data_IF_090451157549
#
_entry.id   IF_090451157549
#
_cell.length_a   1.000
_cell.length_b   1.000
_cell.length_c   1.000
_cell.angle_alpha   90.00
_cell.angle_beta   90.00
_cell.angle_gamma   90.00
#
_symmetry.space_group_name_H-M   'P 1'
#
loop_
_entity.id
_entity.type
_entity.pdbx_description
1 polymer ?
#
# COMPACT_ATOMS: atom_id res chain seq x y z
N UNK A 1 -9.88 -20.93 -3.73
CA UNK A 1 -11.33 -21.86 -3.00
C UNK A 1 -12.53 -22.00 -2.54
N UNK A 2 -12.77 -20.73 -2.50
CA UNK A 2 -14.57 -20.33 -2.65
C UNK A 2 -15.23 -20.41 -4.09
N UNK A 3 -14.44 -19.76 -4.89
CA UNK A 3 -15.20 -19.65 -6.25
C UNK A 3 -15.41 -21.07 -6.75
N UNK A 4 -14.77 -21.97 -6.18
CA UNK A 4 -14.64 -23.69 -7.05
C UNK A 4 -15.86 -24.16 -6.33
N UNK A 5 -16.36 -24.01 -4.97
CA UNK A 5 -17.52 -24.22 -4.43
C UNK A 5 -18.73 -23.60 -5.18
N UNK A 6 -18.48 -22.02 -5.23
CA UNK A 6 -20.09 -22.08 -6.20
C UNK A 6 -19.88 -22.38 -7.37
N UNK A 7 -19.25 -23.06 -7.82
CA UNK A 7 -19.17 -24.30 -9.69
C UNK A 7 -19.58 -25.35 -8.77
N UNK A 8 -19.27 -25.28 -7.79
CA UNK A 8 -19.50 -27.27 -7.64
C UNK A 8 -21.21 -27.10 -7.27
N UNK A 9 -21.73 -26.13 -6.41
CA UNK A 9 -22.71 -25.99 -5.96
C UNK A 9 -24.07 -25.64 -7.44
N UNK A 10 -23.53 -24.45 -8.24
CA UNK A 10 -24.33 -24.37 -9.86
C UNK A 10 -24.48 -25.71 -10.40
N UNK A 11 -23.32 -26.42 -10.59
CA UNK A 11 -23.24 -27.63 -11.48
C UNK A 11 -24.49 -28.75 -10.85
N UNK A 12 -24.03 -29.02 -9.65
CA UNK A 12 -24.98 -29.39 -8.97
C UNK A 12 -26.65 -29.08 -8.57
N UNK A 13 -27.13 -28.26 -8.48
CA UNK A 13 -28.46 -27.74 -8.82
C UNK A 13 -28.73 -27.94 -10.33
N UNK A 14 -27.94 -27.36 -11.37
CA UNK A 14 -28.41 -27.73 -12.69
C UNK A 14 -28.47 -29.34 -13.08
N UNK A 15 -27.65 -29.96 -12.67
CA UNK A 15 -27.81 -31.59 -12.50
C UNK A 15 -29.26 -32.00 -12.18
N UNK A 16 -29.28 -31.65 -10.92
CA UNK A 16 -30.48 -31.73 -10.26
C UNK A 16 -32.10 -31.52 -11.10
N UNK A 17 -31.98 -30.26 -11.87
CA UNK A 17 -32.83 -29.59 -12.53
C UNK A 17 -33.37 -30.42 -13.60
N UNK A 18 -31.65 -30.77 -14.25
CA UNK A 18 -32.01 -31.72 -15.74
C UNK A 18 -32.52 -33.34 -15.40
N UNK A 19 -32.16 -33.74 -13.56
CA UNK A 19 -32.57 -34.94 -13.79
C UNK A 19 -34.39 -34.99 -13.23
N UNK A 20 -34.47 -33.87 -12.79
CA UNK A 20 -36.13 -33.62 -12.74
C UNK A 20 -37.45 -33.35 -13.96
N UNK A 21 -36.30 -32.28 -14.78
CA UNK A 21 -36.75 -32.86 -15.84
C UNK A 21 -37.03 -33.75 -17.60
N UNK A 22 -36.28 -34.52 -16.91
CA UNK A 22 -35.99 -35.64 -17.23
C UNK A 22 -37.03 -37.04 -16.75
N UNK A 23 -37.56 -36.81 -15.64
CA UNK A 23 -38.51 -38.06 -15.16
C UNK A 23 -39.26 -37.55 -15.16
N UNK A 24 -40.19 -36.12 -15.82
CA UNK A 24 -41.58 -35.45 -15.83
C UNK A 24 -42.38 -35.66 -17.42
N UNK A 25 -40.82 -36.37 -18.11
CA UNK A 25 -41.11 -36.49 -19.60
C UNK A 25 -41.92 -37.77 -20.47
N UNK A 26 -41.97 -38.53 -18.92
CA UNK A 26 -42.62 -40.17 -18.93
C UNK A 26 -44.47 -40.18 -18.58
N UNK A 27 -45.34 -38.79 -18.67
CA UNK A 27 -46.01 -39.11 -18.16
C UNK A 27 -47.43 -38.19 -18.53
N UNK A 28 -47.93 -38.65 -19.46
CA UNK A 28 -49.08 -38.46 -20.58
C UNK A 28 -49.91 -38.64 -19.86
N UNK A 29 -50.35 -37.35 -19.16
CA UNK A 29 -52.07 -37.56 -18.60
C UNK A 29 -52.10 -36.11 -17.51
N UNK A 30 -52.79 -35.31 -17.82
CA UNK A 30 -53.35 -34.36 -16.95
C UNK A 30 -53.21 -33.20 -16.80
N UNK A 31 -52.85 -31.62 -17.90
CA UNK A 31 -52.95 -30.52 -17.75
C UNK A 31 -52.65 -29.97 -16.56
N UNK A 32 -53.15 -30.14 -15.47
CA UNK A 32 -53.51 -30.04 -13.87
C UNK A 32 -51.96 -29.90 -13.34
N UNK A 33 -51.63 -31.28 -13.22
CA UNK A 33 -50.38 -32.11 -12.42
C UNK A 33 -49.08 -31.26 -13.31
N UNK A 34 -48.81 -30.75 -14.81
CA UNK A 34 -47.87 -30.15 -14.92
C UNK A 34 -47.89 -28.94 -14.18
N UNK A 35 -48.78 -27.79 -14.43
CA UNK A 35 -48.77 -26.33 -13.24
C UNK A 35 -48.43 -26.39 -11.54
N UNK A 36 -48.44 -27.61 -11.31
CA UNK A 36 -47.86 -28.23 -9.60
C UNK A 36 -46.48 -28.16 -9.52
N UNK A 37 -45.90 -28.73 -10.78
CA UNK A 37 -44.27 -29.10 -11.03
C UNK A 37 -44.12 -27.79 -11.83
N UNK A 38 -43.81 -27.29 -12.53
CA UNK A 38 -43.56 -25.61 -12.44
C UNK A 38 -43.63 -24.90 -11.40
N UNK A 39 -44.53 -24.57 -10.81
CA UNK A 39 -44.70 -23.81 -9.36
C UNK A 39 -43.60 -24.06 -8.48
N UNK A 40 -43.38 -25.59 -8.03
CA UNK A 40 -42.92 -26.01 -7.20
C UNK A 40 -41.58 -25.82 -7.68
N UNK A 41 -40.78 -25.96 -9.34
CA UNK A 41 -39.74 -25.84 -9.84
C UNK A 41 -39.25 -24.29 -9.51
N UNK A 42 -39.74 -23.50 -9.99
CA UNK A 42 -40.42 -22.42 -9.27
C UNK A 42 -39.62 -21.67 -8.46
N UNK A 43 -40.33 -22.03 -7.36
CA UNK A 43 -40.26 -21.31 -5.97
C UNK A 43 -38.88 -22.50 -5.67
N UNK A 44 -38.59 -23.20 -5.89
CA UNK A 44 -37.21 -24.06 -5.42
C UNK A 44 -35.55 -23.00 -6.20
N UNK A 45 -36.02 -22.75 -7.79
CA UNK A 45 -35.75 -21.86 -7.90
C UNK A 45 -35.20 -20.64 -7.08
N UNK A 46 -36.24 -19.91 -7.01
CA UNK A 46 -36.43 -18.71 -6.29
C UNK A 46 -35.73 -18.61 -4.63
N UNK A 47 -35.61 -19.94 -4.13
CA UNK A 47 -35.11 -19.97 -2.98
C UNK A 47 -33.67 -20.21 -3.08
N UNK A 48 -33.52 -20.83 -3.95
CA UNK A 48 -32.04 -21.06 -4.16
C UNK A 48 -30.78 -19.26 -4.37
N UNK A 49 -32.26 -19.21 -5.44
CA UNK A 49 -31.22 -17.56 -5.71
C UNK A 49 -31.39 -16.65 -4.59
N UNK A 50 -32.26 -16.56 -4.33
CA UNK A 50 -32.49 -15.79 -2.45
C UNK A 50 -31.38 -15.82 -1.58
N UNK A 51 -31.36 -17.52 -1.60
CA UNK A 51 -30.32 -17.95 -0.88
C UNK A 51 -28.61 -17.70 -1.03
N UNK A 52 -28.29 -18.02 -2.61
CA UNK A 52 -27.45 -17.60 -3.12
C UNK A 52 -27.06 -15.97 -3.06
N UNK A 53 -27.66 -14.98 -3.31
CA UNK A 53 -27.92 -13.47 -3.51
C UNK A 53 -28.05 -12.99 -1.58
N UNK A 54 -28.40 -14.14 -0.84
CA UNK A 54 -28.19 -13.48 1.02
C UNK A 54 -26.57 -13.70 1.39
N UNK A 55 -26.52 -14.85 0.82
CA UNK A 55 -24.80 -15.21 1.18
C UNK A 55 -23.75 -14.48 0.54
N UNK A 56 -24.15 -14.15 -0.85
CA UNK A 56 -23.29 -13.34 -1.40
C UNK A 56 -23.23 -12.15 -2.07
N UNK A 57 -24.38 -11.36 -2.29
CA UNK A 57 -25.39 -10.21 -2.02
C UNK A 57 -24.09 -9.20 -1.99
N UNK A 58 -23.28 -8.94 -0.79
CA UNK A 58 -22.34 -8.19 -0.64
C UNK A 58 -20.97 -8.18 -1.45
N UNK A 59 -20.63 -9.48 -1.77
CA UNK A 59 -19.64 -9.80 -2.52
C UNK A 59 -19.40 -9.96 -4.15
N UNK A 60 -21.26 -9.58 -4.54
CA UNK A 60 -21.59 -9.97 -5.95
C UNK A 60 -21.86 -8.41 -6.37
N UNK A 61 -22.23 -7.26 -5.02
CA UNK A 61 -22.41 -5.92 -5.24
C UNK A 61 -20.80 -5.23 -5.17
N UNK A 62 -20.22 -5.50 -4.91
CA UNK A 62 -18.43 -5.66 -4.71
C UNK A 62 -18.00 -5.96 -5.85
N UNK A 63 -18.34 -6.81 -6.65
CA UNK A 63 -17.82 -7.03 -7.58
C UNK A 63 -17.88 -6.51 -9.06
N UNK A 64 -16.93 -5.53 -9.20
CA UNK A 64 -16.19 -4.59 -10.29
C UNK A 64 -16.29 -3.05 -9.98
N UNK A 65 -16.83 -2.65 -8.47
CA UNK A 65 -16.38 -1.62 -7.95
C UNK A 65 -15.44 -1.67 -6.65
N UNK A 66 -14.17 -2.71 -6.59
CA UNK A 66 -13.79 -2.59 -5.34
C UNK A 66 -12.84 -1.25 -5.69
N UNK A 67 -11.79 -1.10 -4.70
CA UNK A 67 -11.06 -0.25 -4.74
C UNK A 67 -9.99 -0.15 -5.77
N UNK A 68 -9.45 0.62 -6.19
CA UNK A 68 -8.12 0.65 -7.00
C UNK A 68 -6.94 1.08 -6.84
N UNK A 69 -6.14 1.31 -5.79
CA UNK A 69 -4.82 1.93 -5.33
C UNK A 69 -3.83 2.10 -6.82
N UNK A 70 -3.81 3.46 -6.23
CA UNK A 70 -2.71 3.75 -7.35
C UNK A 70 -1.39 4.76 -6.68
N UNK A 71 -0.53 4.66 -7.18
CA UNK A 71 0.73 5.53 -6.22
C UNK A 71 1.62 6.51 -7.45
N UNK A 72 1.57 7.74 -6.63
CA UNK A 72 1.86 8.64 -7.54
C UNK A 72 2.91 9.54 -6.91
N UNK A 73 4.17 9.93 -7.64
CA UNK A 73 5.06 10.67 -7.43
C UNK A 73 5.37 11.83 -8.34
N UNK A 74 4.73 13.11 -8.15
CA UNK A 74 5.20 14.23 -9.57
C UNK A 74 6.21 14.44 -8.92
N UNK A 75 6.70 15.66 -9.69
CA UNK A 75 7.69 16.85 -9.16
C UNK A 75 7.21 18.08 -8.99
N UNK A 76 6.13 17.85 -8.05
CA UNK A 76 5.53 18.89 -7.90
C UNK A 76 5.94 19.59 -6.06
N UNK A 77 5.27 20.94 -5.81
CA UNK A 77 5.85 21.49 -4.32
C UNK A 77 5.08 20.79 -3.79
N UNK A 78 3.84 19.85 -4.00
CA UNK A 78 3.33 18.62 -3.01
C UNK A 78 3.95 17.52 -2.10
N UNK A 79 4.94 16.82 -3.93
CA UNK A 79 6.15 15.98 -2.73
C UNK A 79 6.86 16.64 -3.18
N UNK A 80 7.83 17.60 -3.33
CA UNK A 80 8.91 17.59 -3.19
C UNK A 80 8.84 19.35 -2.13
N UNK A 81 9.19 19.20 -0.83
CA UNK A 81 9.17 20.23 0.27
C UNK A 81 10.29 20.48 0.69
N UNK A 82 10.71 21.93 0.82
CA UNK A 82 11.75 22.74 1.68
C UNK A 82 11.28 23.15 2.89
N UNK A 83 11.55 22.58 4.34
CA UNK A 83 10.96 23.38 5.35
C UNK A 83 12.21 24.07 6.41
N UNK A 84 11.81 25.03 6.93
CA UNK A 84 12.51 25.48 7.77
C UNK A 84 11.95 25.28 9.16
N UNK A 85 12.68 24.59 9.82
CA UNK A 85 12.47 24.07 11.37
C UNK A 85 12.67 25.78 12.33
N UNK A 86 11.86 25.34 13.28
CA UNK A 86 11.70 26.77 13.96
C UNK A 86 13.19 27.04 14.89
N UNK A 87 14.15 25.76 14.81
CA UNK A 87 15.68 26.61 14.90
C UNK A 87 16.38 27.13 13.71
N UNK A 88 16.01 27.47 12.48
CA UNK A 88 16.33 27.82 11.56
C UNK A 88 17.08 26.98 10.74
N UNK A 89 17.32 25.78 10.90
CA UNK A 89 17.78 24.40 9.94
C UNK A 89 16.66 23.79 9.07
N UNK A 90 17.09 23.62 8.08
CA UNK A 90 16.82 23.21 6.67
C UNK A 90 16.21 22.12 6.28
N UNK A 91 14.78 21.32 6.24
CA UNK A 91 15.12 20.12 6.00
C UNK A 91 13.94 19.96 4.56
N UNK A 92 14.12 19.18 3.63
CA UNK A 92 13.69 18.48 2.25
C UNK A 92 13.09 17.74 2.60
N UNK A 93 11.79 17.57 2.55
CA UNK A 93 10.65 16.45 2.55
C UNK A 93 10.61 15.52 1.35
N UNK A 94 10.51 14.44 0.70
CA UNK A 94 9.81 13.79 -0.39
C UNK A 94 8.64 13.15 0.25
N UNK A 95 7.63 13.11 -0.47
CA UNK A 95 5.83 12.63 -0.18
C UNK A 95 5.39 11.79 -1.59
N UNK A 96 4.81 10.75 -1.09
CA UNK A 96 4.22 10.19 -2.49
C UNK A 96 2.60 9.83 -2.38
N UNK A 97 1.66 10.05 -3.11
CA UNK A 97 0.66 10.30 -2.87
C UNK A 97 -0.24 8.77 -2.77
N UNK A 98 -0.97 8.19 -2.59
CA UNK A 98 -1.64 7.15 -2.93
C UNK A 98 -3.05 7.63 -2.90
N UNK A 99 -3.49 6.95 -4.66
CA UNK A 99 -5.40 7.75 -4.69
C UNK A 99 -5.91 6.52 -4.76
N UNK A 100 -7.30 6.73 -5.09
CA UNK A 100 -8.08 5.55 -5.20
C UNK A 100 -8.80 5.73 -6.49
N UNK A 101 -8.49 5.31 -7.36
CA UNK A 101 -9.45 5.58 -8.66
C UNK A 101 -10.42 4.14 -8.99
N UNK A 102 -11.11 3.36 -7.84
CA UNK A 102 -11.89 2.69 -7.94
C UNK A 102 -13.61 3.38 -7.20
N UNK A 103 -14.24 2.75 -7.24
CA UNK A 103 -15.69 3.31 -7.19
C UNK A 103 -16.02 3.62 -5.26
N UNK A 104 -15.62 2.52 -4.78
CA UNK A 104 -15.60 2.77 -3.83
C UNK A 104 -14.58 2.41 -2.65
N UNK A 105 -14.81 3.55 -1.74
CA UNK A 105 -13.68 4.23 -0.49
C UNK A 105 -12.62 2.94 -0.50
N UNK A 106 -11.26 3.48 -0.28
CA UNK A 106 -10.24 1.86 0.57
C UNK A 106 -9.94 2.25 1.42
N UNK A 107 -10.43 1.36 2.59
CA UNK A 107 -9.92 1.57 4.11
C UNK A 107 -9.21 1.15 4.58
N UNK A 108 -8.44 1.69 5.50
CA UNK A 108 -7.33 1.15 6.51
C UNK A 108 -6.14 0.98 5.26
N UNK A 109 -6.11 1.59 4.60
CA UNK A 109 -4.71 2.17 3.71
C UNK A 109 -3.95 2.51 3.92
N UNK A 110 -2.70 1.31 4.50
CA UNK A 110 -1.39 1.55 4.58
C UNK A 110 -0.23 1.55 3.53
N UNK A 111 0.72 2.22 3.53
CA UNK A 111 2.32 1.78 2.57
C UNK A 111 3.38 1.79 3.35
N UNK A 112 3.28 0.52 3.27
CA UNK A 112 4.78 -0.29 3.61
C UNK A 112 6.15 -0.16 2.54
N UNK A 113 7.17 0.03 3.19
CA UNK A 113 8.26 -0.05 2.79
C UNK A 113 9.22 -1.30 2.87
N UNK A 114 8.67 -2.17 1.98
CA UNK A 114 9.01 -3.77 2.13
C UNK A 114 10.50 -4.12 1.97
N UNK A 115 11.05 -3.65 1.01
CA UNK A 115 12.58 -3.96 0.91
C UNK A 115 13.34 -2.53 0.18
N UNK A 116 14.46 -2.70 1.00
CA UNK A 116 15.50 -1.99 -0.16
C UNK A 116 16.71 -2.21 -0.74
N UNK A 117 16.85 -2.00 -1.81
CA UNK A 117 18.51 -2.56 -2.81
C UNK A 117 18.99 -1.68 -3.07
N UNK A 118 20.50 -1.85 -2.80
CA UNK A 118 21.68 -0.82 -3.11
C UNK A 118 22.11 -1.66 -4.38
N UNK A 119 22.62 -0.42 -5.22
CA UNK A 119 23.02 -0.39 -6.30
C UNK A 119 25.13 -0.95 -5.96
N UNK A 120 25.53 -1.95 -6.57
CA UNK A 120 26.62 -2.49 -6.23
C UNK A 120 27.97 -1.63 -7.37
N UNK A 121 28.61 -1.58 -7.30
CA UNK A 121 29.72 -1.32 -8.07
C UNK A 121 29.68 -2.01 -9.73
N UNK A 122 29.06 -3.25 -9.49
CA UNK A 122 28.67 -4.01 -11.06
C UNK A 122 27.28 -3.16 -11.75
N UNK A 123 26.76 -2.60 -11.13
CA UNK A 123 25.37 -1.94 -11.36
C UNK A 123 24.18 -2.63 -10.64
N UNK A 124 24.94 -3.92 -10.17
CA UNK A 124 23.44 -5.22 -9.87
C UNK A 124 22.86 -4.53 -8.54
N UNK A 125 21.45 -4.45 -8.23
CA UNK A 125 20.94 -4.47 -6.78
C UNK A 125 21.03 -5.50 -5.81
N UNK A 126 21.47 -5.56 -5.12
CA UNK A 126 21.28 -5.90 -3.98
C UNK A 126 20.58 -5.86 -2.65
N UNK A 127 20.02 -6.20 -1.85
CA UNK A 127 19.14 -6.64 -1.02
C UNK A 127 19.91 -6.06 0.18
N UNK A 128 19.55 -4.58 0.46
CA UNK A 128 20.25 -4.14 2.36
C UNK A 128 19.63 -5.16 2.88
N UNK A 129 20.71 -5.93 4.11
CA UNK A 129 20.70 -6.95 5.01
C UNK A 129 20.10 -5.96 6.16
N UNK A 130 20.16 -4.73 6.09
CA UNK A 130 20.12 -3.51 7.76
C UNK A 130 18.68 -3.43 7.83
N UNK A 131 18.12 -2.90 6.44
CA UNK A 131 16.60 -2.89 5.85
C UNK A 131 15.71 -3.81 6.73
N UNK A 132 14.92 -2.80 7.23
CA UNK A 132 13.32 -3.84 7.89
C UNK A 132 12.57 -3.08 7.46
N UNK A 133 11.61 -4.22 6.88
CA UNK A 133 10.01 -3.75 6.40
C UNK A 133 9.48 -2.94 7.12
N UNK A 134 9.06 -1.20 6.95
CA UNK A 134 8.06 -0.31 8.15
C UNK A 134 7.13 0.18 7.14
N UNK A 135 5.85 0.82 7.98
CA UNK A 135 5.21 1.54 7.56
C UNK A 135 5.37 2.67 7.72
N UNK A 136 5.59 3.39 6.56
CA UNK A 136 5.64 4.78 5.94
C UNK A 136 4.35 5.86 7.02
N UNK A 137 5.01 6.91 7.40
CA UNK A 137 4.08 7.89 7.97
C UNK A 137 3.44 8.60 7.11
N UNK A 138 2.14 8.86 7.40
CA UNK A 138 1.15 9.60 7.15
C UNK A 138 1.28 11.11 6.99
N UNK A 139 1.81 11.74 5.82
CA UNK A 139 1.71 13.54 6.15
C UNK A 139 0.48 14.21 6.55
N UNK A 140 0.79 14.89 8.00
CA UNK A 140 0.09 15.51 8.60
C UNK A 140 -0.69 15.07 9.60
N UNK A 141 0.00 13.63 10.27
CA UNK A 141 -0.67 12.96 11.38
C UNK A 141 -1.35 13.96 12.63
N UNK A 142 -2.52 14.61 12.44
CA UNK A 142 -3.29 14.81 13.76
C UNK A 142 -4.68 14.23 14.19
N UNK A 143 -5.31 14.42 14.57
CA UNK A 143 -6.78 13.71 15.23
C UNK A 143 -7.96 13.59 14.49
N UNK A 144 -8.20 13.95 13.17
CA UNK A 144 -9.18 14.04 12.63
C UNK A 144 -8.52 12.86 11.09
N UNK A 145 -7.97 11.91 11.04
CA UNK A 145 -7.71 11.13 10.08
C UNK A 145 -8.71 10.55 9.96
N UNK A 146 -9.90 10.78 8.79
CA UNK A 146 -10.75 9.51 8.23
C UNK A 146 -10.01 8.30 7.57
N UNK A 147 -9.90 6.72 8.48
CA UNK A 147 -9.66 5.71 7.43
C UNK A 147 -10.02 5.16 6.59
N UNK A 148 -10.76 6.47 5.44
CA UNK A 148 -10.97 6.09 4.42
C UNK A 148 -10.42 7.15 3.16
N UNK A 149 -9.84 6.26 2.30
CA UNK A 149 -9.41 6.99 0.80
C UNK A 149 -10.63 7.13 -0.17
N UNK A 150 -11.06 8.39 -0.10
CA UNK A 150 -12.22 8.23 -1.18
C UNK A 150 -11.51 8.36 -2.61
N UNK A 151 -12.45 7.80 -3.43
CA UNK A 151 -12.02 8.08 -5.10
C UNK A 151 -11.56 10.05 -5.26
N UNK A 152 -10.41 9.24 -6.06
CA UNK A 152 -9.69 10.64 -6.48
C UNK A 152 -9.32 12.35 -5.61
N UNK A 153 -9.39 11.24 -4.39
CA UNK A 153 -8.75 12.21 -3.73
C UNK A 153 -7.62 11.53 -2.68
N UNK A 154 -6.35 12.11 -3.53
CA UNK A 154 -5.01 11.95 -3.32
C UNK A 154 -4.63 11.98 -1.63
N UNK A 155 -4.06 11.01 -1.29
CA UNK A 155 -3.67 11.05 0.27
C UNK A 155 -1.98 10.61 0.05
N UNK A 156 -1.02 11.64 1.01
CA UNK A 156 0.20 11.94 0.82
C UNK A 156 1.08 11.26 2.22
N UNK A 157 2.08 10.94 1.91
CA UNK A 157 3.09 9.83 3.00
C UNK A 157 3.91 10.38 2.88
N UNK A 158 4.90 10.21 3.65
CA UNK A 158 6.47 10.64 4.21
C UNK A 158 7.08 10.26 3.47
N UNK A 159 7.59 9.88 2.57
CA UNK A 159 8.69 8.77 1.71
C UNK A 159 9.92 8.71 2.17
N UNK A 160 10.65 10.39 2.37
CA UNK A 160 12.29 9.95 3.44
C UNK A 160 12.18 11.65 3.44
N UNK A 161 12.88 12.29 4.21
CA UNK A 161 13.80 13.42 4.49
C UNK A 161 15.19 13.68 4.47
N UNK A 162 15.79 14.46 3.82
CA UNK A 162 17.10 14.80 4.12
C UNK A 162 17.17 16.06 4.97
N UNK A 163 18.09 15.90 6.19
CA UNK A 163 18.19 17.09 7.12
C UNK A 163 19.61 18.08 7.12
N UNK A 164 19.32 19.33 7.35
CA UNK A 164 20.66 20.16 7.27
C UNK A 164 21.76 18.99 7.80
N UNK A 165 22.95 19.40 7.31
CA UNK A 165 24.40 19.13 7.51
C UNK A 165 24.56 19.67 8.98
N UNK A 166 23.90 20.74 9.04
CA UNK A 166 24.04 21.47 10.65
C UNK A 166 23.44 20.42 11.95
N UNK A 167 22.27 20.05 11.54
CA UNK A 167 21.52 19.06 12.31
C UNK A 167 22.31 17.42 12.14
N UNK A 168 22.66 17.10 10.92
CA UNK A 168 22.98 16.07 11.18
C UNK A 168 24.72 15.43 12.04
N UNK A 169 25.40 16.67 12.43
CA UNK A 169 26.38 16.23 13.55
C UNK A 169 26.08 16.53 14.49
N UNK A 170 26.05 15.51 15.51
CA UNK A 170 26.02 15.05 16.99
C UNK A 170 26.97 16.31 17.73
N UNK A 171 26.44 17.25 18.99
CA UNK A 171 27.56 17.92 19.45
C UNK A 171 28.35 17.92 20.14
N UNK A 172 29.70 17.11 19.28
CA UNK A 172 30.79 16.70 20.36
C UNK A 172 31.80 15.54 19.82
N UNK A 173 30.90 15.37 18.74
CA UNK A 173 31.59 14.36 17.68
C UNK A 173 32.06 15.02 16.21
N UNK A 174 33.59 14.96 16.45
CA UNK A 174 34.14 15.18 14.54
C UNK A 174 34.13 14.03 14.30
N UNK A 175 33.17 14.16 13.21
CA UNK A 175 33.75 13.00 12.25
C UNK A 175 32.43 12.82 11.21
N UNK A 176 31.38 12.92 11.79
CA UNK A 176 30.21 12.52 10.74
C UNK A 176 29.71 13.28 9.96
N UNK A 177 30.63 12.93 8.78
CA UNK A 177 30.73 13.96 7.18
C UNK A 177 29.98 13.68 6.19
N UNK A 178 29.04 12.28 6.73
CA UNK A 178 28.50 12.19 4.89
C UNK A 178 26.59 12.22 5.70
N UNK A 179 26.72 13.09 4.68
CA UNK A 179 25.28 13.24 4.69
C UNK A 179 24.14 12.02 4.47
N UNK A 180 23.15 12.02 4.96
CA UNK A 180 22.33 10.65 4.29
C UNK A 180 20.98 11.63 4.89
N UNK A 181 20.18 10.20 4.08
CA UNK A 181 18.73 10.69 3.75
C UNK A 181 18.17 9.32 5.08
N UNK A 182 16.77 9.81 5.33
CA UNK A 182 15.75 9.09 6.23
C UNK A 182 14.85 8.45 5.67
N UNK A 183 14.23 7.65 5.39
CA UNK A 183 13.00 6.77 5.33
C UNK A 183 12.02 7.36 6.44
N UNK A 184 11.05 8.15 5.97
CA UNK A 184 10.22 8.71 7.18
C UNK A 184 9.03 7.97 7.07
N UNK A 185 9.05 6.88 9.03
CA UNK A 185 8.88 5.85 8.89
C UNK A 185 7.73 6.34 10.79
N UNK A 186 6.67 4.92 10.38
CA UNK A 186 5.66 5.23 11.82
C UNK A 186 6.27 5.07 13.30
N UNK A 187 7.19 3.96 12.98
CA UNK A 187 8.26 3.65 14.03
C UNK A 187 9.94 4.62 13.88
N UNK A 188 9.21 6.10 14.42
CA UNK A 188 10.59 6.75 14.74
C UNK A 188 11.08 5.96 15.94
N UNK A 189 12.67 6.01 15.63
CA UNK A 189 13.20 5.78 16.23
C UNK A 189 13.28 6.00 18.05
N UNK A 190 12.57 5.23 19.21
CA UNK A 190 13.12 5.47 20.25
C UNK A 190 14.27 6.58 20.70
N UNK A 191 14.38 7.44 20.21
CA UNK A 191 15.75 8.49 20.62
C UNK A 191 16.16 7.44 22.33
N UNK A 192 17.34 6.62 21.98
CA UNK A 192 17.28 5.81 23.17
C UNK A 192 17.31 7.03 24.60
N UNK A 193 15.85 6.39 25.04
CA UNK A 193 15.80 7.21 26.05
C UNK A 193 16.66 6.20 27.34
N UNK A 194 17.99 7.00 27.87
CA UNK A 194 19.00 6.28 28.51
C UNK A 194 18.54 4.73 29.66
N UNK A 195 17.97 4.26 29.38
CA UNK A 195 17.37 3.04 30.58
C UNK A 195 18.59 1.72 29.99
N UNK A 196 19.48 2.31 31.11
CA UNK A 196 20.19 0.96 31.68
C UNK A 196 21.22 1.38 30.79
N UNK A 197 22.91 1.75 31.14
CA UNK A 197 23.91 1.61 32.02
C UNK A 197 24.60 0.62 30.72
N UNK A 198 24.18 0.31 29.54
CA UNK A 198 24.90 -0.45 28.51
C UNK A 198 24.43 -0.03 27.00
N UNK A 199 25.18 1.04 25.80
CA UNK A 199 24.58 0.84 24.81
C UNK A 199 24.73 -0.21 23.74
N UNK A 200 24.28 -1.06 24.06
CA UNK A 200 24.73 -1.52 22.40
C UNK A 200 25.41 -0.85 21.44
N UNK A 201 26.19 -0.68 21.21
CA UNK A 201 26.66 0.52 20.19
C UNK A 201 26.32 0.31 18.71
N UNK A 202 25.66 -0.16 18.17
CA UNK A 202 24.99 0.06 16.74
C UNK A 202 25.10 1.54 16.15
N UNK A 203 26.77 1.52 16.25
CA UNK A 203 27.26 3.12 15.91
C UNK A 203 26.79 3.81 14.93
N UNK A 204 26.34 2.97 13.78
CA UNK A 204 26.59 3.49 12.33
C UNK A 204 25.70 3.50 11.54
N UNK A 205 24.39 2.76 11.65
CA UNK A 205 23.28 2.61 10.98
C UNK A 205 21.70 2.36 11.14
N UNK A 206 21.46 3.25 11.50
CA UNK A 206 19.87 3.26 11.41
C UNK A 206 19.00 2.45 10.46
N UNK A 207 18.13 1.30 10.16
CA UNK A 207 17.86 0.66 8.92
C UNK A 207 17.56 1.81 7.98
N UNK A 208 16.86 2.90 8.34
CA UNK A 208 16.17 3.49 7.72
C UNK A 208 16.79 4.93 7.00
N UNK A 209 18.15 5.00 7.66
CA UNK A 209 18.97 5.89 6.82
C UNK A 209 20.40 5.17 6.33
N UNK A 210 20.25 6.17 4.80
CA UNK A 210 20.89 5.41 4.02
C UNK A 210 22.15 6.52 3.61
N UNK A 211 23.65 6.56 3.41
CA UNK A 211 24.44 6.97 2.57
C UNK A 211 24.30 7.86 0.81
N UNK A 212 24.92 8.42 0.58
CA UNK A 212 25.00 8.50 -0.95
C UNK A 212 25.29 6.94 -1.56
N UNK A 213 24.46 7.11 -2.87
CA UNK A 213 23.93 5.65 -3.43
C UNK A 213 22.46 5.99 -4.45
N UNK A 214 22.31 4.71 -4.72
CA UNK A 214 21.35 4.42 -6.17
C UNK A 214 20.92 3.39 -5.32
N UNK A 215 18.98 3.49 -5.00
CA UNK A 215 18.55 2.46 -4.12
C UNK A 215 17.82 2.17 -4.25
N UNK A 216 16.76 1.14 -4.91
CA UNK A 216 15.59 0.86 -5.15
C UNK A 216 14.66 0.31 -3.84
N UNK A 217 13.70 1.10 -3.80
CA UNK A 217 12.74 0.98 -2.50
C UNK A 217 11.45 0.32 -3.01
N UNK A 218 11.05 -0.89 -2.60
CA UNK A 218 9.93 -1.58 -2.83
C UNK A 218 9.14 -1.23 -1.69
N UNK A 219 7.57 -1.00 -2.32
CA UNK A 219 6.49 -0.07 -2.06
C UNK A 219 5.49 -1.13 -2.29
N UNK A 220 4.91 -1.73 -0.97
CA UNK A 220 3.36 -2.04 -1.17
C UNK A 220 1.93 -1.33 -0.29
N UNK A 221 1.58 -0.67 -1.30
CA UNK A 221 -0.02 -0.38 -0.79
C UNK A 221 -0.83 -1.70 -0.24
N UNK A 222 -1.20 -1.67 0.45
CA UNK A 222 -2.32 -2.03 1.31
C UNK A 222 -3.79 -1.51 2.12
N UNK A 223 -4.45 -2.12 1.51
CA UNK A 223 -6.24 -1.90 2.37
C UNK A 223 -7.20 -2.88 2.62
N UNK A 224 -8.36 -2.90 3.06
CA UNK A 224 -8.93 -3.64 3.51
C UNK A 224 -9.46 -4.28 2.11
N UNK A 225 -9.64 -6.04 2.41
CA UNK A 225 -10.37 -6.19 0.68
C UNK A 225 -9.64 -6.21 -0.36
N UNK A 226 -8.30 -5.27 -0.64
CA UNK A 226 -7.74 -6.00 -1.61
C UNK A 226 -6.36 -6.38 -1.74
N UNK A 227 -6.43 -6.99 -2.54
CA UNK A 227 -4.68 -7.09 -3.09
C UNK A 227 -3.61 -6.20 -2.93
N UNK A 228 -2.31 -6.20 -2.32
CA UNK A 228 -1.86 -5.18 -1.88
C UNK A 228 -0.88 -4.84 -3.23
N UNK A 229 -0.87 -3.30 -3.93
CA UNK A 229 -0.45 -3.29 -4.88
C UNK A 229 1.46 -3.01 -4.90
N UNK A 230 2.15 -3.63 -5.22
CA UNK A 230 3.86 -3.28 -5.37
C UNK A 230 3.80 -1.82 -6.94
N UNK A 231 4.90 -1.55 -5.86
CA UNK A 231 5.70 -0.08 -6.68
C UNK A 231 7.55 -0.45 -6.56
N UNK A 232 7.93 0.17 -7.56
CA UNK A 232 9.86 0.60 -7.31
C UNK A 232 9.78 1.81 -7.12
N UNK A 233 10.47 2.22 -6.05
CA UNK A 233 10.64 3.87 -6.10
C UNK A 233 12.58 3.70 -6.01
N UNK A 234 12.91 4.31 -7.66
CA UNK A 234 14.51 4.60 -7.39
C UNK A 234 14.76 5.95 -6.95
N UNK A 235 15.83 5.85 -5.93
CA UNK A 235 16.20 6.97 -4.94
C UNK A 235 17.99 6.96 -5.68
N UNK A 236 18.26 8.38 -6.08
CA UNK A 236 19.65 8.68 -6.46
C UNK A 236 19.63 10.29 -5.37
N UNK A 237 20.64 9.72 -4.86
CA UNK A 237 21.50 10.53 -3.51
C UNK A 237 22.54 10.72 -3.59
N UNK A 238 23.17 12.01 -3.94
CA UNK A 238 24.58 12.03 -4.26
C UNK A 238 25.80 12.49 -2.72
N UNK A 239 24.80 12.57 -1.59
CA UNK A 239 25.92 12.83 -0.51
C UNK A 239 25.99 14.58 -0.66
N UNK A 240 25.22 15.60 -0.98
CA UNK A 240 26.21 17.06 -1.11
C UNK A 240 24.58 17.42 -1.12
N UNK A 241 24.64 18.71 -0.44
CA UNK A 241 23.94 19.57 0.27
C UNK A 241 23.60 20.84 -0.31
N UNK A 242 22.75 21.15 -0.61
CA UNK A 242 22.10 22.54 -1.75
C UNK A 242 21.10 23.88 -0.67
N UNK A 243 21.34 24.81 -0.46
CA UNK A 243 20.02 25.43 0.07
C UNK A 243 19.13 25.75 -0.68
N UNK A 244 18.93 25.36 -2.27
CA UNK A 244 17.99 25.74 -2.85
C UNK A 244 17.11 24.55 -3.60
N UNK A 245 16.09 24.72 -2.82
CA UNK A 245 15.50 23.22 -3.35
C UNK A 245 14.92 22.66 -4.45
N UNK A 246 14.91 23.31 -6.01
CA UNK A 246 15.17 23.45 -7.16
C UNK A 246 16.58 22.47 -7.27
N UNK A 247 17.57 22.96 -7.01
CA UNK A 247 18.65 22.20 -7.52
C UNK A 247 19.03 21.13 -6.68
N UNK A 248 18.74 21.34 -5.22
CA UNK A 248 18.50 19.74 -4.31
C UNK A 248 17.82 18.84 -4.99
N UNK A 249 16.49 18.68 -5.74
CA UNK A 249 15.93 17.83 -5.96
C UNK A 249 16.30 17.34 -7.74
N UNK A 250 16.91 18.36 -7.98
CA UNK A 250 17.37 18.16 -9.54
C UNK A 250 18.27 17.55 -9.64
N UNK A 251 19.36 17.84 -9.02
CA UNK A 251 20.94 17.57 -8.81
C UNK A 251 21.42 16.22 -7.91
N UNK A 252 20.60 16.57 -6.56
CA UNK A 252 21.68 16.45 -5.38
C UNK A 252 20.21 14.70 -5.13
N UNK A 253 19.36 15.06 -5.13
CA UNK A 253 18.24 13.85 -4.79
C UNK A 253 17.44 13.71 -5.69
N UNK A 254 17.61 12.60 -6.88
CA UNK A 254 16.74 12.61 -8.11
C UNK A 254 15.72 11.13 -6.95
N UNK A 255 14.60 11.12 -6.96
CA UNK A 255 13.49 10.17 -6.81
C UNK A 255 12.57 9.94 -8.10
N UNK A 256 12.49 8.08 -8.63
CA UNK A 256 11.18 8.26 -9.43
C UNK A 256 10.31 6.70 -9.28
N UNK A 257 9.45 7.31 -9.73
CA UNK A 257 8.36 6.02 -9.63
C UNK A 257 8.87 4.91 -11.37
N UNK A 258 9.51 3.54 -10.92
CA UNK A 258 9.76 3.06 -11.95
C UNK A 258 8.94 1.69 -12.39
#
# INVERSE_FOLDING_TARGET
MRARIMLLLVVVAVDSLVYLAALNTGWSGWAWQGWVALAAIATFLAVVVALVLGIWGDELRTLGRAPRLSVTLAPTPDHFQRFLTPGGAVEYDVRISVTNDGEIGARNVELVAEELLVRQADGLFVRDHVFMAMNLRRTHYGDTVTPIVHRGIPRAYDLLACYDPALQQPAGQPGRKELRFDLSTLVSPVAAQPLVAQPIALADAYPSSKPAGTYRLLLAVAADGVPPVHKVVEITWSGKWCDHASDFFKNELKVKLV
#
